data_IF_198324210830
#
_entry.id   IF_198324210830
#
_cell.length_a   1.000
_cell.length_b   1.000
_cell.length_c   1.000
_cell.angle_alpha   90.00
_cell.angle_beta   90.00
_cell.angle_gamma   90.00
#
_symmetry.space_group_name_H-M   'P 1'
#
loop_
_entity.id
_entity.type
_entity.pdbx_description
1 polymer ?
#
# COMPACT_ATOMS: atom_id res chain seq x y z
N UNK A 1 7.36 -26.79 -5.57
CA UNK A 1 6.82 -25.79 -3.89
C UNK A 1 5.44 -25.95 -4.83
N UNK A 2 4.58 -26.74 -4.53
CA UNK A 2 3.02 -26.26 -4.12
C UNK A 2 3.04 -24.53 -3.67
N UNK A 3 2.33 -24.36 -4.58
CA UNK A 3 1.87 -23.12 -4.45
C UNK A 3 0.71 -23.00 -3.05
N UNK A 4 0.98 -22.50 -1.58
CA UNK A 4 -0.21 -22.27 -1.08
C UNK A 4 -1.28 -21.96 -1.95
N UNK A 5 -2.47 -22.85 -2.05
CA UNK A 5 -3.82 -21.79 -2.28
C UNK A 5 -3.74 -21.39 -1.57
N UNK A 6 -4.53 -19.63 -1.72
CA UNK A 6 -4.81 -18.91 -0.43
C UNK A 6 -6.44 -19.32 0.29
N UNK A 7 -6.38 -20.16 0.93
CA UNK A 7 -6.96 -21.07 1.96
C UNK A 7 -7.41 -20.10 2.97
N UNK A 8 -9.05 -19.36 2.67
CA UNK A 8 -9.63 -18.33 3.21
C UNK A 8 -9.49 -19.15 4.66
N UNK A 9 -8.94 -18.97 5.31
CA UNK A 9 -8.71 -18.95 6.62
C UNK A 9 -9.88 -18.48 8.00
N UNK A 10 -10.02 -17.06 7.32
CA UNK A 10 -11.13 -16.36 8.20
C UNK A 10 -12.53 -16.70 8.03
N UNK A 11 -13.32 -16.24 8.59
CA UNK A 11 -14.53 -16.43 8.62
C UNK A 11 -15.09 -15.32 8.47
N UNK A 12 -16.65 -14.97 7.94
CA UNK A 12 -17.25 -13.80 8.13
C UNK A 12 -17.70 -12.92 9.33
N UNK A 13 -17.76 -13.70 10.29
CA UNK A 13 -17.51 -13.08 11.84
C UNK A 13 -16.24 -12.43 12.20
N UNK A 14 -15.05 -13.02 11.98
CA UNK A 14 -13.74 -12.48 12.21
C UNK A 14 -13.11 -11.58 11.38
N UNK A 15 -14.12 -11.79 9.75
CA UNK A 15 -13.63 -10.19 9.20
C UNK A 15 -14.53 -9.41 9.48
N UNK A 16 -15.40 -9.95 10.13
CA UNK A 16 -16.67 -8.19 10.02
C UNK A 16 -16.22 -7.32 11.72
N UNK A 17 -15.37 -8.61 12.63
CA UNK A 17 -14.88 -8.05 13.86
C UNK A 17 -13.55 -7.13 13.66
N UNK A 18 -12.68 -7.18 12.61
CA UNK A 18 -11.47 -6.67 12.06
C UNK A 18 -11.83 -5.75 11.31
N UNK A 19 -12.54 -5.54 10.41
CA UNK A 19 -13.42 -3.90 10.03
C UNK A 19 -14.17 -3.22 10.94
N UNK A 20 -14.66 -3.86 12.08
CA UNK A 20 -14.90 -2.76 13.29
C UNK A 20 -14.13 -2.69 14.12
N UNK A 21 -12.65 -3.35 14.13
CA UNK A 21 -11.77 -2.74 14.94
C UNK A 21 -10.95 -1.14 14.28
N UNK A 22 -11.15 -1.66 12.62
CA UNK A 22 -10.54 -0.60 11.46
C UNK A 22 -11.42 0.69 11.80
N UNK A 23 -12.49 0.37 12.06
CA UNK A 23 -13.63 1.73 12.23
C UNK A 23 -12.97 2.65 13.70
N UNK A 24 -13.07 1.97 14.33
CA UNK A 24 -12.53 2.60 15.85
C UNK A 24 -11.00 3.29 15.58
N UNK A 25 -10.24 2.87 14.80
CA UNK A 25 -8.96 3.16 14.40
C UNK A 25 -9.03 4.18 13.56
N UNK A 26 -9.72 4.27 12.89
CA UNK A 26 -9.92 5.45 11.88
C UNK A 26 -10.78 6.58 12.11
N UNK A 27 -11.25 6.34 13.56
CA UNK A 27 -11.39 8.02 14.73
C UNK A 27 -10.27 8.04 14.97
N UNK A 28 -9.43 7.50 15.18
CA UNK A 28 -8.20 8.20 15.66
C UNK A 28 -7.70 8.94 14.47
N UNK A 29 -7.57 8.10 13.58
CA UNK A 29 -6.78 9.09 12.28
C UNK A 29 -7.78 10.20 11.97
N UNK A 30 -8.73 10.14 11.58
CA UNK A 30 -9.31 11.65 11.52
C UNK A 30 -8.80 12.91 12.24
N UNK A 31 -8.87 12.08 13.07
CA UNK A 31 -8.41 13.65 14.66
C UNK A 31 -7.21 14.19 14.20
N UNK A 32 -6.37 13.50 13.73
CA UNK A 32 -4.92 14.56 13.98
C UNK A 32 -4.39 14.63 11.58
N UNK A 33 -5.38 13.71 11.14
CA UNK A 33 -5.35 13.93 9.57
C UNK A 33 -4.85 15.33 8.70
N UNK A 34 -5.87 15.96 9.62
CA UNK A 34 -5.47 16.96 8.89
C UNK A 34 -4.22 18.21 9.35
N UNK A 35 -3.48 18.05 10.91
CA UNK A 35 -2.69 18.88 11.18
C UNK A 35 -1.86 17.86 10.61
N UNK A 36 -1.34 16.64 10.47
CA UNK A 36 -0.49 15.83 9.92
C UNK A 36 -0.05 15.86 8.46
N UNK A 37 -1.57 16.31 7.45
CA UNK A 37 -1.37 17.05 6.10
C UNK A 37 -0.57 18.09 5.98
N UNK A 38 -0.98 19.12 6.76
CA UNK A 38 -0.53 20.58 7.36
C UNK A 38 1.23 20.62 7.59
N UNK A 39 1.25 19.51 8.64
CA UNK A 39 3.03 19.63 8.93
C UNK A 39 3.84 18.61 7.90
N UNK A 40 3.21 17.81 7.14
CA UNK A 40 3.84 16.96 6.04
C UNK A 40 4.35 15.80 6.77
N UNK A 41 4.03 15.36 8.11
CA UNK A 41 4.76 13.99 8.48
C UNK A 41 3.52 13.45 9.17
N UNK A 42 4.39 11.61 9.51
CA UNK A 42 3.50 10.73 10.40
C UNK A 42 3.09 10.72 11.64
N UNK A 43 2.00 11.58 12.07
CA UNK A 43 1.72 11.34 13.62
C UNK A 43 1.90 9.98 14.23
N UNK A 44 3.09 10.15 14.49
CA UNK A 44 3.99 8.82 15.43
C UNK A 44 2.99 8.32 16.60
N UNK A 45 2.02 9.52 17.29
CA UNK A 45 1.30 9.31 18.64
C UNK A 45 0.29 8.19 17.99
N UNK A 46 0.35 7.70 16.70
CA UNK A 46 -0.47 6.90 16.27
C UNK A 46 -0.04 5.42 16.48
N UNK A 47 0.90 5.02 16.68
CA UNK A 47 1.72 3.70 16.69
C UNK A 47 0.90 2.89 17.78
N UNK A 48 1.12 3.55 18.97
CA UNK A 48 0.21 2.66 20.44
C UNK A 48 -0.89 2.33 19.96
N UNK A 49 -2.07 2.93 19.65
CA UNK A 49 -3.40 2.73 18.67
C UNK A 49 -3.06 1.41 17.83
N UNK A 50 -2.67 1.91 16.65
CA UNK A 50 -2.60 0.60 15.75
C UNK A 50 -1.82 -1.09 16.16
N UNK A 51 -0.92 -0.40 17.24
CA UNK A 51 -0.43 -1.43 17.70
C UNK A 51 -1.26 -2.30 18.59
N UNK A 52 -2.43 -1.78 19.52
CA UNK A 52 -3.49 -1.89 20.46
C UNK A 52 -4.63 -2.79 19.73
N UNK A 53 -4.37 -2.11 18.25
CA UNK A 53 -6.11 -2.21 17.53
C UNK A 53 -5.69 -4.14 17.33
N UNK A 54 -4.60 -4.71 16.98
CA UNK A 54 -4.12 -5.99 16.43
C UNK A 54 -4.16 -5.92 15.41
N UNK A 55 -4.37 -5.08 14.47
CA UNK A 55 -4.00 -5.35 13.01
C UNK A 55 -2.90 -5.18 12.62
N UNK A 56 -1.66 -5.01 13.28
CA UNK A 56 -0.41 -5.39 13.19
C UNK A 56 -0.55 -6.94 12.20
N UNK A 57 -1.00 -7.46 12.91
CA UNK A 57 -1.15 -9.53 12.74
C UNK A 57 -2.34 -9.68 11.75
N UNK A 58 -3.04 -8.41 11.49
CA UNK A 58 -3.84 -8.83 10.07
C UNK A 58 -3.71 -9.70 9.19
N UNK A 59 -2.56 -10.23 8.59
CA UNK A 59 -2.39 -10.58 7.15
C UNK A 59 -1.36 -12.00 7.69
N UNK A 60 -1.29 -11.95 8.78
CA UNK A 60 0.20 -13.41 10.07
C UNK A 60 -1.18 -14.25 9.45
N UNK A 61 -0.80 -16.10 9.01
CA UNK A 61 -1.51 -16.66 9.21
C UNK A 61 -1.85 -17.50 10.54
N UNK A 62 -3.05 -18.06 10.93
CA UNK A 62 -3.46 -18.35 11.89
C UNK A 62 -2.36 -19.29 12.76
N UNK A 63 -1.67 -20.21 12.03
CA UNK A 63 -0.86 -20.99 12.56
C UNK A 63 0.22 -20.57 13.18
N UNK A 64 0.91 -19.22 13.15
CA UNK A 64 2.16 -18.21 13.31
C UNK A 64 0.78 -17.48 14.75
N UNK A 65 -0.82 -17.69 15.08
CA UNK A 65 -1.31 -16.83 16.12
C UNK A 65 -1.55 -15.31 15.23
N UNK A 66 -1.65 -15.12 14.32
CA UNK A 66 -2.02 -14.04 13.32
C UNK A 66 -3.66 -14.19 13.21
N UNK A 67 -4.70 -13.26 12.21
CA UNK A 67 -5.36 -13.02 11.92
C UNK A 67 -6.13 -14.12 10.45
N UNK A 68 -5.13 -14.07 9.34
CA UNK A 68 -4.87 -15.37 8.49
C UNK A 68 -6.33 -14.17 7.56
N UNK A 69 -6.44 -12.80 7.93
CA UNK A 69 -7.27 -12.10 6.84
C UNK A 69 -6.69 -12.79 5.67
N UNK A 70 -8.33 -12.70 4.80
CA UNK A 70 -7.84 -12.78 2.97
C UNK A 70 -7.67 -11.41 2.32
N UNK A 71 -7.21 -11.40 1.26
CA UNK A 71 -7.01 -10.42 0.04
C UNK A 71 -8.68 -9.34 0.28
N UNK A 72 -9.93 -9.47 0.72
CA UNK A 72 -11.08 -8.99 0.45
C UNK A 72 -10.94 -8.57 1.76
N UNK A 73 -10.82 -8.98 3.07
CA UNK A 73 -10.78 -8.67 4.25
C UNK A 73 -10.06 -7.74 4.21
N UNK A 74 -8.33 -7.90 3.97
CA UNK A 74 -7.52 -6.84 3.92
C UNK A 74 -8.20 -5.31 3.26
N UNK A 75 -8.52 -5.72 2.08
CA UNK A 75 -8.69 -3.89 1.36
C UNK A 75 -9.95 -3.27 2.01
N UNK A 76 -11.14 -4.26 2.38
CA UNK A 76 -12.10 -3.55 3.50
C UNK A 76 -11.16 -2.94 4.51
N UNK A 77 -10.30 -3.31 4.94
CA UNK A 77 -9.99 -2.97 6.24
C UNK A 77 -9.32 -1.29 6.23
N UNK A 78 -8.05 -1.37 4.69
CA UNK A 78 -7.72 -0.25 4.00
C UNK A 78 -8.66 0.82 3.90
N UNK A 79 -9.45 0.35 2.76
CA UNK A 79 -10.93 1.42 2.91
C UNK A 79 -11.35 1.63 3.85
N UNK A 80 -11.93 1.24 5.23
CA UNK A 80 -12.32 1.76 6.23
C UNK A 80 -11.38 2.61 7.16
N UNK A 81 -10.02 2.32 6.79
CA UNK A 81 -8.94 3.50 7.42
C UNK A 81 -8.85 4.88 6.86
N UNK A 82 -8.45 4.27 5.57
CA UNK A 82 -8.51 5.49 4.45
C UNK A 82 -10.08 6.15 4.22
N UNK A 83 -10.89 5.76 4.31
CA UNK A 83 -12.46 6.43 4.22
C UNK A 83 -12.81 7.10 5.30
N UNK A 84 -12.63 6.98 6.38
CA UNK A 84 -13.71 7.37 7.46
C UNK A 84 -12.65 7.77 8.16
N UNK A 85 -10.88 7.36 8.42
CA UNK A 85 -9.92 7.99 8.90
C UNK A 85 -9.10 9.30 8.33
N UNK A 86 -7.75 8.35 7.50
CA UNK A 86 -7.38 9.64 6.60
C UNK A 86 -6.37 8.67 5.82
N UNK A 87 -6.39 8.87 4.35
CA UNK A 87 -5.57 8.03 3.48
C UNK A 87 -3.77 8.10 3.71
N UNK A 88 -3.53 9.20 3.98
CA UNK A 88 -2.08 9.22 4.19
C UNK A 88 -1.31 8.74 5.12
N UNK A 89 -2.20 8.82 6.18
CA UNK A 89 -1.77 7.82 7.34
C UNK A 89 -1.98 6.26 7.26
N UNK A 90 -3.30 6.01 6.38
CA UNK A 90 -3.87 4.81 6.03
C UNK A 90 -2.49 3.67 5.28
N UNK A 91 -1.65 4.54 4.09
CA UNK A 91 -1.04 4.53 3.16
C UNK A 91 0.36 3.72 3.56
N UNK A 92 0.78 4.55 4.93
CA UNK A 92 1.76 4.60 5.91
C UNK A 92 1.68 2.75 6.72
N UNK A 93 0.11 2.69 6.71
CA UNK A 93 0.31 1.59 8.03
C UNK A 93 0.45 -0.01 6.77
N UNK A 94 0.00 0.60 5.93
CA UNK A 94 -0.47 -0.37 4.37
C UNK A 94 0.82 -1.10 3.89
N UNK A 95 1.37 0.08 4.27
CA UNK A 95 3.31 -0.78 3.71
C UNK A 95 3.28 -2.09 4.55
N UNK A 96 2.94 -2.09 6.01
CA UNK A 96 3.31 -3.09 6.82
C UNK A 96 2.33 -4.03 6.57
N UNK A 97 1.42 -4.11 6.19
CA UNK A 97 0.47 -5.26 5.46
C UNK A 97 0.96 -5.65 3.81
N UNK A 98 1.51 -4.52 3.26
CA UNK A 98 2.12 -4.91 1.79
C UNK A 98 3.14 -5.99 2.26
N UNK A 99 4.16 -5.67 3.56
CA UNK A 99 5.35 -6.66 3.57
C UNK A 99 4.84 -7.87 3.92
N UNK A 100 4.01 -7.79 5.11
CA UNK A 100 3.78 -9.09 5.46
C UNK A 100 2.81 -10.42 4.42
N UNK A 101 2.56 -9.81 3.86
CA UNK A 101 1.69 -10.71 2.83
C UNK A 101 2.71 -11.12 1.99
N UNK A 102 3.92 -10.29 1.24
CA UNK A 102 4.92 -10.40 0.70
C UNK A 102 5.65 -11.67 0.89
N UNK A 103 5.78 -11.67 2.46
CA UNK A 103 6.93 -12.39 3.23
C UNK A 103 5.79 -13.82 3.01
N UNK A 104 5.06 -13.78 3.41
CA UNK A 104 3.54 -14.99 3.71
C UNK A 104 4.16 -15.90 2.68
N UNK A 105 4.86 -15.54 1.69
CA UNK A 105 4.84 -16.80 0.18
C UNK A 105 6.38 -16.47 0.29
N UNK A 106 7.00 -15.29 -0.32
CA UNK A 106 8.30 -15.35 -0.56
C UNK A 106 9.57 -15.90 0.96
N UNK A 107 9.42 -15.74 2.05
CA UNK A 107 10.60 -16.36 3.18
C UNK A 107 10.54 -17.81 3.15
N UNK A 108 11.54 -18.24 3.17
CA UNK A 108 11.52 -19.48 3.97
C UNK A 108 10.70 -19.54 5.30
N UNK A 109 10.78 -20.86 5.51
CA UNK A 109 10.00 -20.97 7.00
C UNK A 109 10.57 -20.31 7.67
N UNK A 110 11.93 -21.03 8.85
CA UNK A 110 12.43 -20.42 9.45
C UNK A 110 12.70 -18.79 9.58
N UNK A 111 12.83 -18.09 8.93
CA UNK A 111 12.88 -16.25 8.91
C UNK A 111 11.26 -16.06 8.78
N UNK A 112 10.75 -16.78 8.28
CA UNK A 112 9.28 -16.13 8.17
C UNK A 112 8.60 -16.41 9.46
N UNK A 113 8.75 -17.85 10.16
CA UNK A 113 8.25 -18.27 11.46
C UNK A 113 8.75 -17.49 12.78
N UNK A 114 10.30 -16.54 12.36
CA UNK A 114 10.75 -15.88 13.71
C UNK A 114 9.98 -14.58 13.49
N UNK A 115 10.16 -13.69 12.29
CA UNK A 115 9.33 -12.72 11.58
C UNK A 115 7.71 -12.51 12.44
N UNK A 116 7.00 -13.77 11.80
CA UNK A 116 5.52 -13.66 12.17
C UNK A 116 5.45 -13.65 13.34
N UNK A 117 6.11 -14.43 14.48
CA UNK A 117 6.04 -14.38 15.94
C UNK A 117 6.54 -13.02 16.36
N UNK A 118 7.65 -12.29 16.04
CA UNK A 118 7.55 -10.92 16.35
C UNK A 118 6.72 -10.05 16.50
N UNK A 119 5.75 -9.75 15.12
CA UNK A 119 4.39 -9.45 14.57
C UNK A 119 3.44 -9.48 15.81
N UNK A 120 3.29 -10.90 16.01
CA UNK A 120 1.83 -11.48 16.86
C UNK A 120 2.27 -11.05 17.59
N UNK A 121 3.50 -11.28 18.66
CA UNK A 121 3.85 -11.19 19.80
C UNK A 121 3.71 -9.85 20.64
N UNK A 122 4.90 -8.99 19.74
CA UNK A 122 5.28 -7.27 19.97
C UNK A 122 4.69 -6.41 19.29
N UNK A 123 3.35 -7.17 18.34
CA UNK A 123 2.71 -6.00 17.03
C UNK A 123 4.00 -5.05 16.60
N UNK A 124 4.71 -5.72 16.41
CA UNK A 124 5.83 -5.67 15.39
C UNK A 124 5.70 -4.75 14.06
N UNK A 125 5.94 -3.61 13.73
CA UNK A 125 5.47 -2.93 12.36
C UNK A 125 6.68 -2.44 11.02
N UNK A 126 6.31 -3.02 10.06
CA UNK A 126 7.45 -3.03 9.25
C UNK A 126 7.18 -1.66 8.19
N UNK A 127 8.43 -1.32 7.68
CA UNK A 127 8.70 -0.67 6.45
C UNK A 127 9.66 -1.21 5.90
N UNK A 128 8.95 -1.39 4.41
CA UNK A 128 9.95 -1.96 3.09
C UNK A 128 10.50 -1.13 2.46
N UNK A 129 11.59 -0.58 2.16
CA UNK A 129 11.85 0.26 0.99
C UNK A 129 13.20 -0.49 0.44
N UNK A 130 12.40 -0.70 -0.83
CA UNK A 130 12.94 -1.59 -2.32
C UNK A 130 13.76 -0.34 -3.19
N UNK A 131 12.78 0.40 -3.58
CA UNK A 131 13.15 1.23 -4.54
C UNK A 131 14.26 2.28 -4.57
N UNK A 132 15.09 2.64 -5.34
CA UNK A 132 16.10 3.94 -5.22
C UNK A 132 16.09 4.94 -6.53
N UNK A 133 17.25 5.26 -6.30
CA UNK A 133 16.84 7.03 -7.47
C UNK A 133 16.67 6.16 -8.75
N UNK A 134 17.85 5.20 -8.81
CA UNK A 134 17.75 4.66 -10.20
C UNK A 134 17.08 3.38 -10.73
N UNK A 135 17.01 2.48 -9.58
CA UNK A 135 16.50 1.28 -9.69
C UNK A 135 15.08 1.13 -8.95
N UNK A 136 14.38 0.29 -9.74
CA UNK A 136 12.94 -0.09 -9.59
C UNK A 136 12.82 -1.59 -9.36
N UNK A 137 11.73 -1.91 -9.35
CA UNK A 137 11.43 -3.71 -9.19
C UNK A 137 12.18 -4.84 -10.39
N UNK A 138 12.34 -3.82 -11.75
CA UNK A 138 12.86 -4.32 -12.93
C UNK A 138 14.45 -3.95 -13.19
N UNK A 139 15.21 -3.13 -12.45
CA UNK A 139 16.66 -3.09 -12.14
C UNK A 139 16.91 -3.93 -11.25
N UNK A 140 18.37 -3.95 -10.97
CA UNK A 140 19.23 -4.17 -9.91
C UNK A 140 19.72 -3.56 -8.90
N UNK A 141 19.44 -3.33 -7.44
CA UNK A 141 20.12 -2.45 -6.36
C UNK A 141 21.23 -2.04 -6.60
N UNK A 142 21.37 -0.96 -6.75
CA UNK A 142 22.65 -0.02 -6.37
C UNK A 142 23.16 -0.33 -4.99
N UNK A 143 22.39 -0.82 -3.62
CA UNK A 143 22.61 -0.94 -2.68
C UNK A 143 23.56 -2.31 -2.55
N UNK A 144 24.70 -2.36 -1.92
CA UNK A 144 25.45 -3.42 -2.00
C UNK A 144 25.73 -3.65 0.00
N UNK A 145 26.23 -5.18 0.32
CA UNK A 145 25.85 -5.65 1.39
C UNK A 145 27.43 -6.71 0.92
N UNK A 146 28.52 -6.01 1.47
CA UNK A 146 30.14 -6.71 1.71
C UNK A 146 30.19 -7.22 2.73
N UNK A 147 30.69 -8.49 2.43
CA UNK A 147 31.10 -9.88 3.70
C UNK A 147 31.72 -8.71 4.69
N UNK A 148 31.75 -9.02 6.19
CA UNK A 148 32.38 -8.64 7.42
C UNK A 148 33.35 -8.97 7.65
N UNK A 149 33.73 -10.97 7.24
CA UNK A 149 34.67 -11.89 7.56
C UNK A 149 33.87 -12.57 8.65
N UNK A 150 32.90 -12.01 9.40
CA UNK A 150 32.32 -12.97 10.34
C UNK A 150 31.33 -13.50 10.01
N UNK A 151 30.74 -13.94 8.60
CA UNK A 151 29.29 -14.56 8.61
C UNK A 151 28.40 -13.84 8.35
N UNK A 152 28.42 -12.21 8.73
CA UNK A 152 27.48 -11.51 7.99
C UNK A 152 28.19 -10.13 6.80
N UNK A 153 27.47 -8.92 7.34
CA UNK A 153 27.60 -7.73 6.22
C UNK A 153 27.60 -6.72 6.48
N UNK A 154 28.42 -5.26 5.88
CA UNK A 154 28.17 -4.24 5.68
C UNK A 154 27.36 -3.57 4.94
N UNK A 155 26.40 -3.53 5.04
CA UNK A 155 25.58 -3.00 4.14
C UNK A 155 25.41 -1.40 4.17
N UNK A 156 25.77 -0.71 2.28
CA UNK A 156 25.82 0.74 2.17
C UNK A 156 24.69 0.46 1.28
N UNK A 157 23.91 1.93 1.07
CA UNK A 157 23.21 2.35 0.00
C UNK A 157 22.17 3.30 0.27
N UNK A 158 21.23 3.55 -0.28
CA UNK A 158 20.01 4.44 -0.33
C UNK A 158 18.71 4.07 -0.68
N UNK A 159 17.70 3.60 -0.01
CA UNK A 159 16.53 3.53 -0.73
C UNK A 159 15.46 4.99 -0.38
N UNK A 160 14.96 4.88 -1.09
CA UNK A 160 14.04 5.93 -1.60
C UNK A 160 12.67 5.33 -1.40
N UNK A 161 11.57 5.71 -1.07
CA UNK A 161 10.32 5.91 -0.92
C UNK A 161 10.14 5.02 0.36
N UNK A 162 11.38 5.15 1.22
CA UNK A 162 10.27 4.33 2.65
C UNK A 162 9.69 4.79 3.11
N UNK A 163 8.31 4.35 2.71
CA UNK A 163 7.14 4.60 3.65
C UNK A 163 6.95 4.07 4.92
N UNK A 164 6.30 4.86 5.77
CA UNK A 164 6.41 4.64 7.51
C UNK A 164 8.01 4.44 8.26
N UNK A 165 8.86 4.80 7.19
CA UNK A 165 10.10 4.42 8.23
C UNK A 165 10.81 5.17 9.52
N UNK A 166 9.81 6.22 10.09
CA UNK A 166 10.08 7.28 10.93
C UNK A 166 9.18 5.86 12.28
N UNK A 167 8.39 5.29 11.85
CA UNK A 167 7.24 4.55 12.93
C UNK A 167 7.69 2.86 12.75
N UNK A 168 8.71 2.69 11.85
CA UNK A 168 9.16 1.20 11.67
C UNK A 168 9.88 0.54 12.82
N UNK A 169 9.36 -0.77 13.76
CA UNK A 169 10.41 -1.63 14.51
C UNK A 169 11.19 -2.32 13.45
N UNK A 170 11.11 -2.54 12.44
CA UNK A 170 11.54 -3.37 11.38
C UNK A 170 11.62 -2.98 10.10
N UNK A 171 12.89 -3.12 9.29
CA UNK A 171 12.86 -2.49 8.24
C UNK A 171 13.85 -3.96 7.33
N UNK A 172 13.40 -3.46 6.30
CA UNK A 172 13.65 -4.86 4.92
C UNK A 172 13.88 -4.05 4.03
N UNK A 173 14.80 -4.35 3.16
CA UNK A 173 15.51 -4.34 1.78
C UNK A 173 16.15 -4.97 1.04
N UNK A 174 16.40 -4.97 -0.03
CA UNK A 174 17.29 -5.64 -0.97
C UNK A 174 18.53 -5.29 -1.21
N UNK A 175 19.77 -6.02 -1.06
CA UNK A 175 20.79 -5.30 -1.39
C UNK A 175 21.77 -6.35 -2.08
N UNK A 176 22.57 -6.10 -2.94
CA UNK A 176 23.65 -7.34 -3.97
C UNK A 176 24.83 -7.68 -2.82
N UNK A 177 24.66 -8.40 -2.68
CA UNK A 177 25.84 -9.53 -1.97
C UNK A 177 27.67 -9.21 -2.66
N UNK A 178 28.09 -8.66 -2.34
CA UNK A 178 29.68 -8.35 -2.99
C UNK A 178 30.64 -9.46 -3.00
N UNK A 179 31.52 -9.63 -3.80
CA UNK A 179 32.74 -10.23 -2.88
C UNK A 179 33.37 -9.82 -1.65
N UNK A 180 34.27 -10.51 -1.22
CA UNK A 180 35.21 -9.76 0.16
C UNK A 180 35.91 -8.83 -0.30
N UNK A 181 36.17 -7.97 -1.49
CA UNK A 181 36.91 -7.41 -1.78
C UNK A 181 35.57 -5.88 -2.24
N UNK A 182 34.01 -6.22 -1.94
CA UNK A 182 33.20 -5.32 -2.45
C UNK A 182 32.95 -4.91 -3.63
N UNK A 183 33.55 -6.42 -4.85
CA UNK A 183 33.06 -5.51 -5.92
C UNK A 183 31.97 -6.08 -6.35
N UNK A 184 31.31 -6.01 -7.35
CA UNK A 184 29.79 -6.23 -8.00
C UNK A 184 30.41 -7.00 -9.03
N UNK A 185 29.60 -8.27 -9.45
CA UNK A 185 29.82 -9.35 -10.84
C UNK A 185 30.04 -8.29 -12.03
N UNK A 186 30.53 -8.59 -12.63
CA UNK A 186 30.80 -8.12 -14.09
C UNK A 186 29.14 -8.65 -15.18
N UNK A 187 29.05 -9.51 -14.66
CA UNK A 187 27.39 -10.40 -15.17
C UNK A 187 26.55 -10.07 -14.53
N UNK A 188 25.76 -9.69 -15.50
CA UNK A 188 24.48 -8.89 -15.17
C UNK A 188 23.66 -9.88 -14.52
N UNK A 189 23.24 -11.47 -14.84
CA UNK A 189 22.56 -12.82 -14.30
C UNK A 189 23.21 -12.63 -13.39
N UNK A 190 24.13 -12.80 -12.85
CA UNK A 190 25.22 -12.74 -11.74
C UNK A 190 24.92 -12.18 -10.84
N UNK A 191 25.04 -10.96 -10.90
CA UNK A 191 24.61 -9.93 -9.80
C UNK A 191 23.17 -9.43 -9.64
N UNK A 192 22.28 -10.03 -10.27
CA UNK A 192 20.80 -10.23 -10.03
C UNK A 192 20.60 -11.34 -8.91
N UNK A 193 21.43 -12.53 -9.51
CA UNK A 193 21.10 -13.62 -8.57
C UNK A 193 21.74 -13.34 -7.56
N UNK A 194 22.93 -12.28 -7.08
CA UNK A 194 22.96 -12.23 -5.69
C UNK A 194 22.53 -11.10 -5.05
N UNK A 195 21.19 -10.67 -5.66
CA UNK A 195 20.66 -9.35 -4.97
C UNK A 195 19.32 -10.19 -3.85
N UNK A 196 19.59 -9.70 -2.62
CA UNK A 196 18.75 -10.58 -1.42
C UNK A 196 18.13 -9.96 -0.98
N UNK A 197 17.68 -10.19 0.24
CA UNK A 197 16.75 -9.98 0.78
C UNK A 197 17.63 -9.72 2.52
N UNK A 198 17.08 -8.58 2.90
CA UNK A 198 17.54 -8.30 4.89
C UNK A 198 16.41 -8.08 5.44
N UNK A 199 16.46 -8.39 6.99
CA UNK A 199 15.12 -7.75 7.63
C UNK A 199 15.81 -7.67 9.30
N UNK A 200 15.83 -6.37 9.26
CA UNK A 200 16.70 -5.83 10.54
C UNK A 200 16.33 -4.92 11.32
N UNK A 201 16.27 -4.97 12.63
CA UNK A 201 15.61 -3.61 13.46
C UNK A 201 16.39 -2.29 12.85
N UNK A 202 14.92 -1.63 13.21
CA UNK A 202 15.29 -0.27 12.08
C UNK A 202 16.10 0.70 13.32
N UNK A 203 16.46 0.36 14.44
CA UNK A 203 17.47 1.12 15.07
C UNK A 203 19.00 0.72 14.80
N UNK A 204 19.36 -0.09 13.69
CA UNK A 204 20.34 -0.23 13.68
C UNK A 204 21.80 0.59 13.51
N UNK A 205 22.56 0.40 13.95
CA UNK A 205 23.58 1.93 13.72
C UNK A 205 24.41 2.22 12.44
N UNK A 206 24.17 3.11 12.13
CA UNK A 206 24.64 3.04 11.00
C UNK A 206 23.44 4.12 9.84
N UNK A 207 22.30 3.19 10.17
CA UNK A 207 20.78 3.29 9.53
C UNK A 207 20.00 4.99 9.93
N UNK A 208 20.09 5.46 8.58
CA UNK A 208 19.45 6.63 9.87
C UNK A 208 18.68 7.56 8.50
N UNK A 209 17.50 8.28 8.66
CA UNK A 209 16.67 8.81 7.90
C UNK A 209 16.66 10.48 7.01
N UNK A 210 17.02 10.38 5.94
CA UNK A 210 17.18 11.46 5.34
C UNK A 210 15.59 12.12 4.54
N UNK A 211 15.05 13.29 5.50
CA UNK A 211 13.67 13.82 5.72
C UNK A 211 13.20 14.54 4.17
N UNK A 212 13.23 13.43 2.98
CA UNK A 212 13.15 14.01 1.66
C UNK A 212 11.45 13.73 1.02
N UNK A 213 10.84 13.62 2.40
CA UNK A 213 9.50 13.86 1.71
C UNK A 213 8.20 15.18 1.36
N UNK A 214 8.53 15.68 0.12
CA UNK A 214 7.93 17.13 0.20
C UNK A 214 6.91 17.06 -0.57
N UNK A 215 6.36 16.65 -0.92
CA UNK A 215 5.06 16.08 -2.10
C UNK A 215 3.67 16.70 -1.84
N UNK A 216 2.96 16.72 -2.61
CA UNK A 216 1.38 17.66 -2.86
C UNK A 216 0.44 16.96 -2.29
N UNK A 217 0.58 15.45 -2.35
CA UNK A 217 0.02 14.20 -2.61
C UNK A 217 0.46 13.41 -1.36
N UNK A 218 -0.40 12.51 -0.34
CA UNK A 218 0.33 11.21 0.72
C UNK A 218 1.03 12.31 1.53
N UNK A 219 0.73 13.43 2.24
CA UNK A 219 2.20 14.00 2.69
C UNK A 219 2.21 13.88 4.19
N UNK A 220 1.37 13.30 4.87
CA UNK A 220 1.59 12.31 6.39
C UNK A 220 2.18 11.00 5.85
N UNK A 221 2.29 10.49 5.14
CA UNK A 221 2.70 8.60 4.97
C UNK A 221 4.15 9.19 5.68
N UNK A 222 5.04 9.60 6.13
CA UNK A 222 6.15 9.44 6.32
C UNK A 222 7.47 8.75 5.19
N UNK A 223 6.70 8.98 4.10
CA UNK A 223 7.46 8.18 2.72
C UNK A 223 8.95 9.00 2.47
N UNK A 224 10.22 8.87 3.42
CA UNK A 224 11.34 9.36 3.32
C UNK A 224 12.52 8.68 2.37
N UNK A 225 13.82 8.97 2.57
CA UNK A 225 15.06 8.64 2.32
C UNK A 225 15.61 7.59 3.61
N UNK A 226 15.98 6.14 3.32
CA UNK A 226 16.70 5.24 4.26
C UNK A 226 18.02 5.69 3.52
N UNK A 227 18.91 5.84 4.74
CA UNK A 227 20.53 6.09 4.11
C UNK A 227 21.13 4.84 4.77
N UNK A 228 21.76 3.97 4.60
CA UNK A 228 22.78 3.22 5.21
C UNK A 228 24.46 2.71 4.72
N UNK A 229 25.31 3.43 5.93
CA UNK A 229 26.12 3.68 6.23
C UNK A 229 27.08 2.56 6.80
N UNK A 230 27.06 1.45 6.18
CA UNK A 230 27.98 0.42 6.76
C UNK A 230 27.08 -0.12 8.26
N UNK A 231 26.30 -0.62 7.76
CA UNK A 231 24.96 -1.00 8.31
C UNK A 231 25.83 -2.32 8.96
N UNK A 232 26.22 -3.13 9.95
CA UNK A 232 26.27 -4.51 10.20
C UNK A 232 25.17 -5.04 10.24
N UNK A 233 24.96 -6.14 9.35
CA UNK A 233 23.80 -7.24 9.22
C UNK A 233 24.19 -8.78 9.63
N UNK A 234 23.99 -9.09 10.96
CA UNK A 234 24.41 -10.84 11.26
C UNK A 234 23.32 -11.65 10.12
N UNK A 235 24.00 -12.83 9.71
CA UNK A 235 23.59 -13.70 8.96
C UNK A 235 22.20 -13.67 9.45
N UNK A 236 21.29 -13.76 10.66
CA UNK A 236 20.23 -14.33 10.77
C UNK A 236 19.32 -13.56 10.25
N UNK A 237 20.11 -12.10 9.76
CA UNK A 237 19.03 -10.73 8.80
C UNK A 237 18.58 -11.25 7.85
N UNK A 238 19.59 -12.59 6.64
CA UNK A 238 19.60 -12.86 5.77
C UNK A 238 18.03 -13.42 5.46
N UNK A 239 17.62 -12.97 4.63
CA UNK A 239 15.70 -13.55 4.53
C UNK A 239 15.85 -14.15 2.94
N UNK A 240 16.57 -14.49 2.02
CA UNK A 240 17.04 -14.85 1.11
C UNK A 240 16.83 -14.48 -0.46
N UNK A 241 16.81 -15.02 -1.23
CA UNK A 241 17.45 -13.68 -2.92
C UNK A 241 16.04 -13.15 -3.01
N UNK A 242 16.23 -11.99 -3.72
CA UNK A 242 14.67 -11.00 -3.94
C UNK A 242 14.10 -11.61 -5.21
N UNK A 243 14.55 -11.66 -6.54
CA UNK A 243 14.27 -11.67 -7.77
C UNK A 243 13.15 -12.79 -7.78
N UNK A 244 13.25 -14.13 -6.89
CA UNK A 244 12.74 -15.12 -7.06
C UNK A 244 11.44 -15.03 -6.72
N UNK A 245 11.35 -14.30 -5.67
CA UNK A 245 10.40 -14.58 -4.60
C UNK A 245 9.18 -13.68 -4.90
N UNK A 246 9.28 -12.04 -5.37
CA UNK A 246 8.53 -10.75 -5.05
C UNK A 246 7.65 -11.01 -6.49
N UNK A 247 7.88 -11.38 -8.02
CA UNK A 247 6.76 -11.49 -8.70
C UNK A 247 5.56 -12.65 -8.69
N UNK A 248 5.44 -13.45 -7.51
CA UNK A 248 4.84 -14.32 -7.04
C UNK A 248 3.47 -13.84 -6.24
N UNK A 249 3.45 -12.74 -5.74
CA UNK A 249 3.41 -12.12 -4.64
C UNK A 249 2.05 -10.74 -4.80
N UNK A 250 1.81 -10.74 -6.20
CA UNK A 250 1.41 -9.13 -6.39
C UNK A 250 0.53 -8.83 -5.98
N UNK A 251 -0.59 -9.80 -5.42
CA UNK A 251 -1.62 -9.77 -4.63
C UNK A 251 -1.62 -9.13 -3.79
N UNK A 252 -0.32 -9.44 -2.50
CA UNK A 252 -0.49 -8.31 -1.44
C UNK A 252 -0.20 -6.44 -1.71
N UNK A 253 0.65 -6.81 -3.10
CA UNK A 253 0.82 -5.64 -3.23
C UNK A 253 -0.81 -4.85 -4.04
N UNK A 254 -1.65 -5.36 -4.70
CA UNK A 254 -2.20 -4.73 -5.47
C UNK A 254 -4.10 -4.81 -4.35
N UNK A 255 -3.87 -5.39 -3.37
CA UNK A 255 -5.41 -5.70 -2.31
C UNK A 255 -5.16 -4.38 -1.32
N UNK A 256 -3.76 -4.29 -0.52
CA UNK A 256 -3.52 -3.25 0.29
C UNK A 256 -3.91 -2.01 -0.57
N UNK A 257 -3.48 -1.63 -1.35
CA UNK A 257 -3.13 -0.23 -2.37
C UNK A 257 -4.44 -0.35 -2.56
N UNK A 258 -5.09 -0.92 -3.29
CA UNK A 258 -7.08 -1.40 -4.11
C UNK A 258 -7.62 -0.78 -2.85
N UNK A 259 -7.63 -1.05 -1.67
CA UNK A 259 -8.56 -0.97 -0.42
C UNK A 259 -8.40 0.99 0.11
N UNK A 260 -7.00 1.07 0.01
CA UNK A 260 -6.48 2.64 0.41
C UNK A 260 -7.03 3.37 -0.93
N UNK A 261 -7.16 3.22 -1.82
CA UNK A 261 -7.73 4.23 -2.58
C UNK A 261 -9.12 4.18 -3.20
N UNK A 262 -9.85 2.94 -2.85
CA UNK A 262 -11.27 2.67 -3.04
C UNK A 262 -11.57 3.32 -1.63
N UNK A 263 -11.47 3.58 -0.50
CA UNK A 263 -11.53 4.48 0.30
C UNK A 263 -11.48 5.81 0.10
N UNK A 264 -10.27 6.32 -0.71
CA UNK A 264 -10.67 8.22 -0.94
C UNK A 264 -11.39 8.02 -1.61
N UNK A 265 -12.04 7.04 -2.76
CA UNK A 265 -13.19 7.46 -3.56
C UNK A 265 -13.98 7.48 -2.72
N UNK A 266 -14.77 6.69 -1.32
CA UNK A 266 -15.72 6.29 -0.79
C UNK A 266 -15.84 7.58 -0.07
N UNK A 267 -14.51 8.06 0.30
CA UNK A 267 -14.60 9.35 1.73
C UNK A 267 -14.66 10.75 0.42
N UNK A 268 -14.65 11.21 -0.86
CA UNK A 268 -14.97 11.84 -1.53
C UNK A 268 -16.05 11.88 -1.71
N UNK A 269 -17.03 10.89 -2.04
CA UNK A 269 -18.35 10.79 -2.38
C UNK A 269 -19.22 11.05 -1.00
N UNK A 270 -18.68 10.27 -0.34
CA UNK A 270 -19.75 10.98 1.59
C UNK A 270 -19.67 11.82 1.40
N UNK A 271 -18.43 12.56 1.63
CA UNK A 271 -18.42 13.98 1.63
C UNK A 271 -19.31 14.65 0.79
N UNK A 272 -19.00 14.67 0.11
CA UNK A 272 -19.94 15.77 -1.24
C UNK A 272 -21.25 15.37 -1.01
N UNK A 273 -21.86 14.13 -1.17
CA UNK A 273 -23.30 13.15 -1.12
C UNK A 273 -23.72 14.27 0.53
N UNK A 274 -23.43 14.26 1.20
CA UNK A 274 -23.57 14.69 2.39
C UNK A 274 -23.55 16.02 2.48
N UNK A 275 -22.84 16.90 2.22
CA UNK A 275 -22.78 18.31 2.01
C UNK A 275 -23.92 18.91 0.92
N UNK A 276 -23.99 17.74 -0.28
CA UNK A 276 -25.04 18.43 -1.17
C UNK A 276 -26.51 18.48 -0.81
N UNK A 277 -27.01 17.18 0.11
CA UNK A 277 -27.82 16.96 0.56
C UNK A 277 -28.22 18.34 1.95
N UNK A 278 -27.63 18.75 2.52
CA UNK A 278 -28.16 20.03 3.35
C UNK A 278 -27.71 21.54 2.84
N UNK A 279 -27.77 21.99 1.62
CA UNK A 279 -26.90 22.90 0.82
C UNK A 279 -28.18 23.48 0.25
N UNK A 280 -28.14 24.74 0.57
CA UNK A 280 -29.33 25.12 -0.02
C UNK A 280 -28.51 26.30 -0.99
N UNK A 281 -28.93 26.86 -2.21
CA UNK A 281 -28.47 27.73 -3.46
C UNK A 281 -29.39 28.92 -2.97
N UNK A 282 -30.39 29.15 -1.79
CA UNK A 282 -30.57 30.37 -1.70
C UNK A 282 -32.18 30.39 -1.90
N UNK A 283 -33.05 31.44 -2.05
CA UNK A 283 -34.39 31.82 -2.33
C UNK A 283 -34.89 32.38 -3.54
N UNK A 284 -35.90 31.72 -4.82
CA UNK A 284 -36.23 32.12 -5.94
C UNK A 284 -37.18 33.71 -5.53
N UNK A 285 -37.07 34.44 -6.23
CA UNK A 285 -37.98 35.55 -6.60
C UNK A 285 -39.32 35.47 -6.09
N UNK A 286 -39.97 34.32 -5.99
CA UNK A 286 -41.11 33.82 -5.06
C UNK A 286 -40.86 33.50 -3.68
N UNK A 287 -39.64 33.54 -3.58
CA UNK A 287 -39.46 33.50 -1.97
C UNK A 287 -39.45 31.57 -1.64
N UNK A 288 -39.48 30.86 -2.42
CA UNK A 288 -38.91 29.58 -2.75
C UNK A 288 -37.84 29.03 -1.90
N UNK A 289 -37.14 28.44 -1.25
CA UNK A 289 -35.86 27.71 -0.86
C UNK A 289 -35.69 26.92 -2.13
N UNK A 290 -34.35 26.92 -2.84
CA UNK A 290 -33.97 26.08 -3.35
C UNK A 290 -32.57 25.09 -3.20
N UNK A 291 -33.11 23.72 -2.80
CA UNK A 291 -31.84 23.16 -2.38
C UNK A 291 -31.09 22.22 -3.71
N UNK A 292 -29.77 22.56 -3.22
CA UNK A 292 -28.41 21.80 -4.04
C UNK A 292 -29.13 20.52 -4.70
N UNK A 293 -29.79 19.36 -3.70
CA UNK A 293 -29.77 18.16 -3.66
C UNK A 293 -31.32 18.18 -5.08
N UNK A 294 -31.98 19.28 -5.24
CA UNK A 294 -33.03 19.19 -6.14
C UNK A 294 -32.87 19.40 -7.24
N UNK A 295 -31.22 19.84 -7.74
CA UNK A 295 -30.65 20.20 -9.34
C UNK A 295 -30.82 18.89 -9.93
N UNK A 296 -31.13 18.71 -11.16
CA UNK A 296 -31.03 17.60 -11.72
C UNK A 296 -29.70 17.16 -12.34
N UNK A 297 -29.06 18.38 -12.58
CA UNK A 297 -27.51 18.03 -13.17
C UNK A 297 -26.50 17.63 -12.32
N UNK A 298 -27.06 18.16 -10.66
CA UNK A 298 -26.14 17.69 -9.10
C UNK A 298 -26.44 15.88 -9.35
N UNK A 299 -27.86 15.52 -9.40
CA UNK A 299 -28.15 14.39 -9.39
C UNK A 299 -27.34 12.90 -10.32
N UNK A 300 -27.42 14.10 -11.44
CA UNK A 300 -26.76 12.90 -12.03
C UNK A 300 -25.43 12.59 -12.18
N UNK A 301 -24.66 13.84 -11.82
CA UNK A 301 -23.19 13.68 -11.62
C UNK A 301 -23.08 12.69 -10.38
N UNK A 302 -23.79 13.35 -9.46
CA UNK A 302 -24.02 11.88 -7.92
C UNK A 302 -23.81 10.60 -8.35
N UNK A 303 -24.71 10.08 -9.46
CA UNK A 303 -24.95 8.81 -9.73
C UNK A 303 -23.92 8.38 -10.44
N UNK A 304 -22.86 9.21 -11.73
CA UNK A 304 -21.80 9.13 -12.29
C UNK A 304 -20.42 8.85 -10.74
N UNK A 305 -20.89 9.58 -10.11
CA UNK A 305 -19.81 9.06 -9.12
C UNK A 305 -19.49 7.60 -7.99
N UNK A 306 -21.05 7.32 -8.22
CA UNK A 306 -21.43 5.88 -7.22
C UNK A 306 -21.52 5.20 -8.53
N UNK A 307 -21.28 5.13 -9.66
CA UNK A 307 -21.47 3.94 -10.24
C UNK A 307 -19.64 4.01 -10.91
N UNK A 308 -18.89 4.77 -10.37
CA UNK A 308 -17.06 4.13 -10.52
C UNK A 308 -17.01 3.89 -9.34
N UNK A 309 -17.40 4.05 -7.80
CA UNK A 309 -17.17 3.43 -6.93
C UNK A 309 -17.44 2.57 -6.86
N UNK A 310 -19.09 1.75 -7.28
CA UNK A 310 -19.68 0.65 -7.15
C UNK A 310 -18.91 -0.21 -8.32
N UNK A 311 -18.60 0.02 -9.02
CA UNK A 311 -17.58 -0.60 -10.34
C UNK A 311 -16.35 -1.15 -10.25
N UNK A 312 -15.78 -0.33 -9.28
CA UNK A 312 -14.20 -0.12 -8.26
C UNK A 312 -14.32 -1.37 -7.40
N UNK A 313 -15.21 -0.82 -6.77
CA UNK A 313 -15.55 -2.45 -5.51
C UNK A 313 -15.85 -3.80 -5.98
N UNK A 314 -16.86 -3.21 -7.29
CA UNK A 314 -16.85 -4.98 -7.48
C UNK A 314 -15.92 -5.40 -8.23
N UNK A 315 -14.89 -4.41 -9.31
CA UNK A 315 -14.05 -5.32 -9.62
C UNK A 315 -12.22 -5.70 -8.51
N UNK A 316 -12.50 -4.70 -7.60
CA UNK A 316 -11.55 -5.76 -6.38
C UNK A 316 -12.05 -6.45 -5.67
N UNK A 317 -13.30 -6.55 -5.49
CA UNK A 317 -14.07 -8.00 -4.68
C UNK A 317 -14.07 -9.38 -5.93
N UNK A 318 -14.69 -8.88 -6.94
CA UNK A 318 -14.47 -9.91 -7.52
C UNK A 318 -13.33 -10.72 -8.04
N UNK A 319 -11.78 -9.98 -8.20
CA UNK A 319 -10.77 -9.87 -8.15
C UNK A 319 -9.73 -11.40 -7.19
N UNK A 320 -10.71 -10.52 -5.97
CA UNK A 320 -10.52 -11.65 -4.98
C UNK A 320 -10.71 -12.68 -4.40
N UNK A 321 -12.04 -13.08 -5.53
CA UNK A 321 -12.90 -14.11 -5.29
C UNK A 321 -12.30 -15.35 -6.50
N UNK A 322 -11.89 -14.56 -8.13
CA UNK A 322 -10.90 -15.49 -8.89
C UNK A 322 -9.64 -16.38 -8.05
N UNK A 323 -9.36 -15.42 -7.50
CA UNK A 323 -7.89 -16.09 -7.07
C UNK A 323 -7.79 -16.92 -5.54
N UNK A 324 -8.94 -16.34 -4.86
CA UNK A 324 -9.44 -17.49 -3.92
C UNK A 324 -9.83 -19.04 -4.13
N UNK A 325 -10.25 -18.71 -5.77
CA UNK A 325 -10.77 -19.97 -6.78
C UNK A 325 -9.36 -20.52 -7.63
N UNK A 326 -8.62 -20.13 -7.47
CA UNK A 326 -7.33 -20.45 -7.84
C UNK A 326 -7.29 -20.16 -9.59
N UNK A 327 -8.19 -19.64 -10.08
CA UNK A 327 -8.63 -18.89 -11.93
C UNK A 327 -7.51 -18.29 -11.94
N UNK A 328 -6.60 -17.86 -11.02
CA UNK A 328 -4.99 -17.79 -11.78
C UNK A 328 -4.02 -18.44 -11.84
N UNK A 329 -4.20 -19.63 -11.82
CA UNK A 329 -3.62 -20.58 -11.98
C UNK A 329 -3.66 -20.74 -13.50
N UNK A 330 -4.61 -20.05 -14.24
CA UNK A 330 -4.42 -20.30 -15.90
C UNK A 330 -4.47 -19.24 -16.94
N UNK A 331 -3.91 -18.48 -16.01
CA UNK A 331 -2.65 -17.11 -16.77
C UNK A 331 -1.12 -17.44 -16.75
N UNK A 332 -0.63 -16.99 -17.84
CA UNK A 332 0.99 -17.14 -17.57
C UNK A 332 1.58 -16.19 -16.74
N UNK A 333 2.54 -16.69 -16.67
CA UNK A 333 3.24 -16.19 -15.25
C UNK A 333 3.72 -14.58 -15.71
N UNK A 334 3.93 -14.52 -17.23
CA UNK A 334 4.08 -13.08 -17.60
C UNK A 334 2.76 -12.12 -16.94
N UNK A 335 1.55 -12.77 -17.65
CA UNK A 335 0.43 -11.73 -17.52
C UNK A 335 0.05 -12.11 -15.67
N UNK A 336 0.11 -12.77 -15.12
CA UNK A 336 -0.46 -12.91 -14.07
C UNK A 336 -0.49 -11.54 -12.92
N UNK A 337 0.77 -10.91 -12.85
CA UNK A 337 0.72 -9.73 -11.88
C UNK A 337 0.16 -8.68 -13.01
N UNK A 338 0.20 -8.39 -14.08
CA UNK A 338 -0.88 -7.30 -14.29
C UNK A 338 -2.30 -7.71 -14.56
N UNK A 339 -2.69 -8.82 -14.36
CA UNK A 339 -4.37 -9.08 -14.60
C UNK A 339 -4.67 -8.82 -13.04
N UNK A 340 -3.93 -9.13 -12.20
CA UNK A 340 -3.97 -9.07 -10.62
C UNK A 340 -4.61 -7.44 -10.21
N UNK A 341 -3.26 -6.74 -11.15
CA UNK A 341 -3.43 -5.27 -10.81
C UNK A 341 -4.33 -4.37 -11.24
N UNK A 342 -5.27 -5.01 -12.35
CA UNK A 342 -6.94 -4.71 -12.56
C UNK A 342 -7.33 -4.28 -11.84
N UNK A 343 -7.26 -4.87 -10.64
CA UNK A 343 -8.14 -4.41 -9.32
C UNK A 343 -7.82 -3.01 -8.54
N UNK A 344 -6.05 -2.65 -8.40
CA UNK A 344 -5.45 -1.64 -7.54
C UNK A 344 -6.16 -0.52 -9.04
N UNK A 345 -5.80 -0.76 -10.25
CA UNK A 345 -5.98 0.18 -10.55
C UNK A 345 -7.27 0.87 -10.96
N UNK A 346 -8.76 -0.21 -11.47
CA UNK A 346 -10.17 0.40 -11.31
C UNK A 346 -10.10 1.13 -9.83
N UNK A 347 -9.48 0.35 -8.81
CA UNK A 347 -10.01 1.88 -7.48
C UNK A 347 -9.14 2.88 -7.29
N UNK A 348 -7.79 3.17 -7.91
CA UNK A 348 -7.00 4.42 -7.98
C UNK A 348 -7.53 5.10 -9.08
N UNK A 349 -8.50 4.51 -10.38
CA UNK A 349 -8.89 5.33 -11.81
C UNK A 349 -10.02 5.88 -10.77
N UNK A 350 -11.14 5.40 -10.21
CA UNK A 350 -12.00 5.62 -9.41
C UNK A 350 -11.83 6.81 -8.27
N UNK A 351 -10.88 6.66 -7.17
CA UNK A 351 -10.24 7.51 -6.70
C UNK A 351 -10.25 8.76 -7.43
N UNK A 352 -9.67 9.01 -8.63
CA UNK A 352 -8.90 10.36 -9.23
C UNK A 352 -10.56 11.00 -9.99
N UNK A 353 -11.40 10.05 -10.32
CA UNK A 353 -12.38 10.27 -11.19
C UNK A 353 -13.68 11.07 -10.18
N UNK A 354 -13.90 10.13 -9.31
CA UNK A 354 -14.71 10.34 -8.06
C UNK A 354 -14.10 11.80 -7.16
N UNK A 355 -13.06 11.80 -6.94
CA UNK A 355 -12.72 12.53 -6.09
C UNK A 355 -12.76 14.14 -6.63
N UNK A 356 -12.48 14.17 -8.30
CA UNK A 356 -13.19 15.43 -9.51
C UNK A 356 -14.29 15.79 -9.34
N UNK A 357 -15.23 14.56 -9.61
CA UNK A 357 -16.53 15.31 -9.55
C UNK A 357 -17.09 15.18 -8.11
N UNK A 358 -16.66 15.33 -7.02
CA UNK A 358 -16.96 15.60 -5.95
C UNK A 358 -16.11 16.98 -5.31
N UNK A 359 -15.36 17.74 -6.09
CA UNK A 359 -14.86 19.04 -6.41
C UNK A 359 -15.46 19.64 -7.26
N UNK A 360 -15.83 19.17 -8.14
CA UNK A 360 -16.58 20.19 -9.02
C UNK A 360 -17.95 20.68 -8.35
N UNK A 361 -18.26 19.60 -7.60
CA UNK A 361 -20.07 19.48 -7.45
C UNK A 361 -20.16 20.42 -6.32
N UNK A 362 -19.29 20.41 -5.70
CA UNK A 362 -18.67 21.32 -4.34
C UNK A 362 -18.49 22.85 -4.50
N UNK A 363 -17.78 22.90 -5.67
CA UNK A 363 -17.85 24.54 -6.11
C UNK A 363 -16.89 25.16 -5.76
N UNK A 364 -16.32 26.32 -5.77
CA UNK A 364 -15.26 27.30 -5.65
C UNK A 364 -14.67 26.85 -4.11
N UNK A 365 -15.55 26.67 -3.34
CA UNK A 365 -14.71 26.33 -1.94
C UNK A 365 -14.42 24.86 -1.58
N UNK A 366 -13.91 23.86 -2.71
CA UNK A 366 -13.20 23.26 -2.54
C UNK A 366 -11.63 22.87 -2.71
N UNK A 367 -11.69 24.10 -2.91
CA UNK A 367 -9.77 24.22 -3.31
C UNK A 367 -9.43 25.00 -2.14
N UNK A 368 -10.02 25.16 -1.03
CA UNK A 368 -9.71 25.22 -0.20
C UNK A 368 -8.46 24.37 0.65
N UNK A 369 -7.08 25.04 1.12
CA UNK A 369 -5.95 24.25 1.45
C UNK A 369 -6.32 23.13 2.81
N UNK A 370 -6.51 22.12 3.28
CA UNK A 370 -6.32 21.61 4.18
C UNK A 370 -7.76 20.88 4.28
N UNK A 371 -8.49 21.39 3.25
CA UNK A 371 -9.99 20.70 3.43
C UNK A 371 -9.87 18.87 3.12
N UNK A 372 -10.51 18.45 3.82
CA UNK A 372 -11.46 17.09 3.90
C UNK A 372 -10.96 16.18 2.38
N UNK A 373 -12.02 17.23 1.11
CA UNK A 373 -11.88 16.72 0.10
C UNK A 373 -11.15 17.24 -1.15
N UNK A 374 -10.59 18.67 -0.70
CA UNK A 374 -9.39 18.93 -1.02
C UNK A 374 -8.09 17.51 -0.71
N UNK A 375 -7.54 17.11 0.26
CA UNK A 375 -6.95 16.27 0.64
C UNK A 375 -7.16 14.88 0.00
N UNK A 376 -8.16 14.50 -0.57
CA UNK A 376 -8.96 13.16 -0.96
C UNK A 376 -8.49 13.69 -2.71
N UNK A 377 -8.57 14.59 -2.76
CA UNK A 377 -8.38 14.98 -4.33
C UNK A 377 -7.02 14.61 -4.67
N UNK A 378 -5.83 15.62 -3.53
CA UNK A 378 -4.16 15.12 -3.67
C UNK A 378 -4.25 13.50 -3.66
N UNK A 379 -4.26 13.27 -2.46
CA UNK A 379 -3.62 11.97 -2.48
C UNK A 379 -4.90 10.75 -3.13
N UNK A 380 -5.32 10.97 -4.10
CA UNK A 380 -5.91 9.96 -5.24
C UNK A 380 -4.73 10.18 -6.08
N UNK A 381 -4.21 10.70 -6.59
CA UNK A 381 -3.04 10.86 -7.74
C UNK A 381 -1.82 10.58 -7.59
N UNK A 382 -1.49 10.08 -5.98
CA UNK A 382 -0.40 9.05 -5.84
C UNK A 382 -0.79 7.94 -6.73
N UNK A 383 -1.77 7.05 -6.64
CA UNK A 383 -1.76 6.07 -6.93
C UNK A 383 -1.39 5.39 -7.76
N UNK A 384 -1.30 6.09 -9.59
CA UNK A 384 -1.05 6.03 -10.20
C UNK A 384 0.84 5.60 -10.91
N UNK A 385 1.23 6.28 -9.63
CA UNK A 385 2.41 5.87 -9.46
C UNK A 385 2.92 4.75 -9.36
N UNK A 386 2.37 4.14 -7.96
CA UNK A 386 2.84 2.98 -7.32
C UNK A 386 2.29 1.69 -7.29
N UNK A 387 3.72 0.37 -7.52
CA UNK A 387 3.43 -0.47 -8.07
C UNK A 387 2.11 -1.38 -8.51
N UNK A 388 1.70 -2.39 -9.37
CA UNK A 388 2.22 -2.00 -10.34
C UNK A 388 1.76 -0.21 -11.16
N UNK A 389 2.57 0.15 -11.65
CA UNK A 389 1.99 1.45 -12.44
C UNK A 389 0.86 1.25 -13.51
N UNK A 390 -0.21 1.65 -13.93
CA UNK A 390 -1.04 1.78 -14.87
C UNK A 390 -0.52 1.48 -15.96
N UNK A 391 0.27 1.98 -16.70
CA UNK A 391 0.74 2.22 -17.75
C UNK A 391 1.59 0.78 -18.03
N UNK A 392 2.39 -0.08 -17.15
CA UNK A 392 3.08 -0.91 -17.08
C UNK A 392 2.54 -1.94 -17.41
N UNK A 393 0.86 -2.09 -16.42
CA UNK A 393 0.18 -3.12 -16.53
C UNK A 393 -0.97 -2.62 -17.99
N UNK A 394 -1.00 -1.90 -18.36
CA UNK A 394 -1.51 -2.15 -20.21
C UNK A 394 -0.38 -2.27 -21.09
N UNK A 395 0.81 -1.81 -21.15
CA UNK A 395 1.58 -2.46 -21.94
C UNK A 395 1.55 -4.06 -21.92
N UNK A 396 1.51 -4.86 -20.47
CA UNK A 396 1.71 -6.14 -20.49
C UNK A 396 0.44 -6.49 -21.25
N UNK A 397 -1.00 -6.23 -20.62
CA UNK A 397 -2.15 -6.84 -21.61
C UNK A 397 -2.12 -6.45 -22.83
N UNK A 398 -1.78 -5.55 -23.16
CA UNK A 398 -1.59 -5.42 -24.92
C UNK A 398 -1.04 -6.27 -25.92
N UNK A 399 -0.31 -6.05 -25.27
CA UNK A 399 1.08 -8.00 -25.56
C UNK A 399 0.76 -8.77 -25.28
N UNK A 400 0.50 -8.88 -24.41
CA UNK A 400 -0.37 -10.56 -24.62
C UNK A 400 -1.96 -10.77 -25.47
N UNK A 401 -2.36 -10.02 -25.56
CA UNK A 401 -3.48 -9.85 -26.42
C UNK A 401 -3.12 -10.45 -28.30
N UNK A 402 -2.21 -9.69 -28.61
CA UNK A 402 -1.31 -9.50 -29.47
C UNK A 402 -0.64 -10.45 -29.82
N UNK A 403 -0.03 -11.50 -29.19
CA UNK A 403 0.82 -12.31 -28.62
C UNK A 403 2.16 -11.92 -29.03
N UNK A 404 2.47 -10.73 -28.15
CA UNK A 404 4.02 -10.32 -28.67
C UNK A 404 4.85 -10.41 -27.17
N UNK A 405 3.79 -10.74 -26.18
CA UNK A 405 4.54 -10.84 -24.63
C UNK A 405 5.79 -11.52 -24.24
N UNK A 406 5.86 -12.62 -25.14
CA UNK A 406 6.92 -14.14 -24.81
C UNK A 406 7.62 -13.90 -26.26
N UNK A 407 8.40 -12.51 -27.13
CA UNK A 407 8.75 -12.46 -27.76
C UNK A 407 10.13 -11.13 -27.45
#
# INVERSE_FOLDING_TARGET
MEKQKHHIEITPAESAALIARAHRLAEKFAEVGAKADTEGRLPLELIPYYKESGLASLIVPKRYGGHGADLWTVAQVEKVLSSYGDPAITLSFNMHHVMVGIFSGMLPEEPRARLFKQIVEEQALISGPFSEQRAGFSTIADTIAVPDGNGGWLVSGKKNWATFIEGADIVTFNATITDADGKLPEDYKEHAARESVFIVPANQPGMSIDYTWDTFSMRASGTHTCVMDKVPVSAECYAGPFRTGLVGEMEWVAFPFGGVYLGIADRAYRLVRDSLAKKSLGHTVSGENVMVRDTGYVQHQLGQALVELEMAERVLKGTATLLSEGVDATWSASERPARISIAKIAATEAAIKVSDIAMRLTGGSAIRRGGALERAFRDARAGIYQPLAGDVVYDILGKSQLGVLEK
#
